data_IF_898990580224
#
_entry.id   IF_898990580224
#
_cell.length_a   1.000
_cell.length_b   1.000
_cell.length_c   1.000
_cell.angle_alpha   90.00
_cell.angle_beta   90.00
_cell.angle_gamma   90.00
#
_symmetry.space_group_name_H-M   'P 1'
#
loop_
_entity.id
_entity.type
_entity.pdbx_description
1 polymer ?
#
# COMPACT_ATOMS: atom_id res chain seq x y z
N UNK A 1 -6.52 -17.62 14.00
CA UNK A 1 -6.62 -16.02 14.65
C UNK A 1 -5.87 -15.70 13.75
N UNK A 2 -6.22 -13.95 13.46
CA UNK A 2 -5.20 -13.25 12.13
C UNK A 2 -4.01 -12.97 12.53
N UNK A 3 -3.56 -13.10 13.45
CA UNK A 3 -1.92 -12.88 13.95
C UNK A 3 -1.21 -14.30 13.30
N UNK A 4 -1.96 -15.10 13.66
CA UNK A 4 -0.97 -16.37 12.95
C UNK A 4 -0.49 -16.57 11.60
N UNK A 5 -2.12 -16.29 10.96
CA UNK A 5 -2.11 -16.54 9.03
C UNK A 5 -0.90 -15.12 8.80
N UNK A 6 -0.65 -13.93 9.98
CA UNK A 6 0.08 -12.66 9.33
C UNK A 6 1.96 -13.48 9.70
N UNK A 7 1.70 -14.76 10.75
CA UNK A 7 3.28 -14.98 11.03
C UNK A 7 3.77 -16.01 9.63
N UNK A 8 2.70 -16.71 9.22
CA UNK A 8 2.63 -18.26 8.55
C UNK A 8 2.76 -17.14 7.03
N UNK A 9 2.47 -16.37 6.79
CA UNK A 9 2.98 -15.62 5.76
C UNK A 9 4.37 -14.80 5.65
N UNK A 10 4.58 -14.74 6.85
CA UNK A 10 6.11 -13.75 6.77
C UNK A 10 7.06 -14.95 6.48
N UNK A 11 7.18 -16.26 7.56
CA UNK A 11 7.76 -17.47 7.28
C UNK A 11 7.64 -17.92 5.82
N UNK A 12 6.64 -18.17 5.23
CA UNK A 12 6.59 -18.64 3.84
C UNK A 12 7.30 -17.95 2.65
N UNK A 13 6.89 -16.19 2.76
CA UNK A 13 7.93 -15.48 2.14
C UNK A 13 9.44 -15.21 2.23
N UNK A 14 9.78 -15.68 3.30
CA UNK A 14 11.53 -15.88 3.54
C UNK A 14 11.68 -17.23 3.45
N UNK A 15 11.09 -17.91 3.73
CA UNK A 15 11.63 -19.34 2.98
C UNK A 15 11.46 -19.95 1.89
N UNK A 16 10.97 -19.05 0.77
CA UNK A 16 11.12 -19.09 -0.95
C UNK A 16 10.44 -18.32 -0.94
N UNK A 17 10.83 -16.86 -1.61
CA UNK A 17 10.45 -16.32 -2.20
C UNK A 17 9.78 -16.13 -3.59
N UNK A 18 10.46 -16.92 -4.27
CA UNK A 18 10.43 -17.68 -5.53
C UNK A 18 8.61 -18.18 -5.55
N UNK A 19 8.89 -19.26 -4.66
CA UNK A 19 7.12 -20.27 -4.39
C UNK A 19 6.24 -19.33 -4.35
N UNK A 20 6.80 -18.23 -3.29
CA UNK A 20 5.79 -17.48 -2.56
C UNK A 20 5.00 -16.29 -3.55
N UNK A 21 5.87 -15.93 -4.33
CA UNK A 21 5.46 -14.93 -5.36
C UNK A 21 4.51 -15.91 -6.77
N UNK A 22 5.06 -16.61 -7.39
CA UNK A 22 4.43 -17.48 -8.13
C UNK A 22 2.93 -17.75 -7.44
N UNK A 23 2.73 -18.33 -5.94
CA UNK A 23 1.33 -18.48 -5.24
C UNK A 23 0.57 -17.04 -5.20
N UNK A 24 1.25 -16.32 -5.24
CA UNK A 24 0.44 -14.73 -5.24
C UNK A 24 -0.32 -14.45 -6.48
N UNK A 25 0.38 -14.71 -7.28
CA UNK A 25 -0.22 -14.49 -8.91
C UNK A 25 -1.42 -15.71 -8.99
N UNK A 26 -1.21 -17.13 -8.41
CA UNK A 26 -2.08 -17.73 -8.43
C UNK A 26 -3.53 -17.31 -8.00
N UNK A 27 -3.23 -16.64 -6.33
CA UNK A 27 -3.79 -16.32 -5.85
C UNK A 27 -4.79 -15.01 -6.15
N UNK A 28 -4.05 -14.41 -6.76
CA UNK A 28 -4.77 -12.89 -7.81
C UNK A 28 -5.68 -13.34 -8.50
N UNK A 29 -4.98 -14.02 -9.81
CA UNK A 29 -5.56 -14.89 -11.02
C UNK A 29 -7.11 -15.42 -10.05
N UNK A 30 -6.83 -16.38 -9.39
CA UNK A 30 -8.57 -16.83 -8.60
C UNK A 30 -9.56 -16.20 -8.01
N UNK A 31 -8.26 -14.95 -8.01
CA UNK A 31 -9.66 -14.11 -6.98
C UNK A 31 -10.00 -12.93 -8.48
N UNK A 32 -9.04 -12.52 -9.61
CA UNK A 32 -9.81 -12.02 -11.01
C UNK A 32 -10.79 -13.18 -11.53
N UNK A 33 -10.67 -14.09 -11.55
CA UNK A 33 -11.84 -15.40 -12.04
C UNK A 33 -13.22 -15.28 -11.08
N UNK A 34 -13.30 -15.10 -10.09
CA UNK A 34 -14.49 -15.14 -9.20
C UNK A 34 -15.30 -13.69 -9.39
N UNK A 35 -14.61 -12.35 -9.69
CA UNK A 35 -15.08 -11.47 -10.04
C UNK A 35 -14.81 -10.94 -11.17
N UNK A 36 -15.09 -11.74 -12.48
CA UNK A 36 -15.32 -11.07 -14.03
C UNK A 36 -15.40 -9.52 -14.50
N UNK A 37 -14.74 -9.19 -14.89
CA UNK A 37 -15.48 -7.80 -14.82
C UNK A 37 -15.20 -6.53 -14.26
N UNK A 38 -15.10 -6.80 -12.65
CA UNK A 38 -14.81 -5.91 -11.41
C UNK A 38 -13.75 -5.69 -11.74
N UNK A 39 -13.27 -4.19 -11.08
CA UNK A 39 -12.14 -3.88 -10.99
C UNK A 39 -11.37 -4.35 -9.69
N UNK A 40 -10.34 -4.85 -9.40
CA UNK A 40 -9.60 -5.80 -8.24
C UNK A 40 -8.82 -4.65 -7.91
N UNK A 41 -8.77 -4.91 -5.87
CA UNK A 41 -8.23 -3.75 -5.55
C UNK A 41 -6.91 -4.72 -4.06
N UNK A 42 -5.63 -4.55 -4.42
CA UNK A 42 -4.87 -5.46 -3.44
C UNK A 42 -4.05 -4.76 -2.71
N UNK A 43 -4.14 -5.16 -1.44
CA UNK A 43 -3.30 -4.44 -0.59
C UNK A 43 -2.60 -5.55 -0.57
N UNK A 44 -0.94 -5.14 -0.77
CA UNK A 44 0.03 -6.18 -0.12
C UNK A 44 0.75 -6.32 1.32
N UNK A 45 1.03 -4.92 1.59
CA UNK A 45 1.48 -4.92 2.90
C UNK A 45 0.16 -5.16 3.84
N UNK A 46 -0.14 -6.54 4.24
CA UNK A 46 -1.19 -6.46 5.62
C UNK A 46 -0.77 -6.27 6.88
N UNK A 47 1.00 -6.94 7.84
CA UNK A 47 1.63 -7.05 8.07
C UNK A 47 2.87 -6.88 8.68
N UNK A 48 3.90 -7.30 7.21
CA UNK A 48 5.58 -6.63 7.16
C UNK A 48 5.18 -5.65 6.00
N UNK A 49 5.94 -4.51 6.20
CA UNK A 49 6.14 -3.46 4.69
C UNK A 49 7.74 -3.75 4.04
N UNK A 50 6.80 -4.88 3.40
CA UNK A 50 7.41 -5.43 2.02
C UNK A 50 7.60 -4.65 1.04
N UNK A 51 9.05 -4.20 0.68
CA UNK A 51 9.46 -3.60 -0.76
C UNK A 51 9.17 -4.33 -2.02
N UNK A 52 8.06 -5.10 -2.31
CA UNK A 52 7.43 -5.89 -3.42
C UNK A 52 8.15 -5.30 -4.51
N UNK A 53 8.62 -3.77 -5.03
CA UNK A 53 8.93 -3.62 -6.41
C UNK A 53 10.25 -4.03 -6.60
N UNK A 54 10.91 -3.84 -5.60
CA UNK A 54 12.25 -4.73 -5.59
C UNK A 54 12.11 -6.52 -5.85
N UNK A 55 11.40 -7.07 -5.59
CA UNK A 55 11.02 -8.43 -5.63
C UNK A 55 10.76 -9.14 -7.18
N UNK A 56 11.91 -9.35 -7.84
CA UNK A 56 11.88 -10.03 -9.06
C UNK A 56 11.69 -11.55 -8.94
N UNK A 57 10.80 -12.47 -9.53
CA UNK A 57 10.61 -13.84 -9.71
C UNK A 57 10.84 -14.19 -11.19
N UNK A 58 10.76 -15.33 -11.22
CA UNK A 58 10.32 -16.08 -12.88
C UNK A 58 9.08 -16.67 -13.30
N UNK A 59 7.99 -15.85 -14.11
CA UNK A 59 7.82 -16.92 -15.00
C UNK A 59 8.24 -17.74 -15.73
N UNK A 60 8.00 -19.03 -15.56
CA UNK A 60 8.93 -20.84 -16.73
C UNK A 60 7.47 -20.44 -17.69
N UNK A 61 8.14 -20.94 -18.81
CA UNK A 61 7.09 -21.56 -19.47
C UNK A 61 6.19 -22.71 -19.05
N UNK A 62 6.75 -23.26 -18.32
CA UNK A 62 5.68 -24.36 -17.67
C UNK A 62 4.67 -23.53 -16.89
N UNK A 63 5.03 -22.76 -16.49
CA UNK A 63 3.99 -21.60 -14.85
C UNK A 63 3.18 -21.32 -15.65
N UNK A 64 4.03 -20.75 -16.35
CA UNK A 64 2.46 -19.97 -17.44
C UNK A 64 1.48 -20.61 -18.55
N UNK A 65 1.96 -21.97 -18.61
CA UNK A 65 0.73 -22.86 -19.54
C UNK A 65 0.10 -23.60 -18.78
N UNK A 66 0.59 -23.51 -17.37
CA UNK A 66 -0.34 -24.25 -15.99
C UNK A 66 -1.76 -22.78 -15.55
N UNK A 67 -0.73 -21.32 -15.90
CA UNK A 67 -1.61 -20.42 -15.55
C UNK A 67 -2.82 -19.87 -16.25
N UNK A 68 -2.22 -20.34 -17.47
CA UNK A 68 -3.54 -20.39 -18.88
C UNK A 68 -4.41 -22.00 -18.79
N UNK A 69 -3.86 -23.01 -18.14
CA UNK A 69 -4.89 -24.26 -18.57
C UNK A 69 -5.73 -23.92 -17.56
N UNK A 70 -5.42 -23.29 -16.16
CA UNK A 70 -5.89 -23.27 -14.94
C UNK A 70 -6.76 -21.90 -14.76
N UNK A 71 -6.80 -21.05 -15.29
CA UNK A 71 -7.04 -19.49 -15.08
C UNK A 71 -7.49 -18.83 -16.57
N UNK A 72 -6.68 -19.14 -17.40
CA UNK A 72 -7.10 -18.34 -18.92
C UNK A 72 -6.09 -17.48 -19.19
N UNK A 73 -5.36 -17.18 -17.80
CA UNK A 73 -4.57 -15.82 -18.26
C UNK A 73 -3.00 -16.25 -19.08
N UNK A 74 -2.80 -15.64 -19.60
CA UNK A 74 -1.43 -15.84 -20.36
C UNK A 74 -0.38 -14.49 -19.39
N UNK A 75 0.41 -14.77 -19.25
CA UNK A 75 1.44 -14.50 -18.57
C UNK A 75 2.88 -13.98 -19.39
N UNK A 76 3.06 -13.26 -19.07
CA UNK A 76 4.92 -12.61 -18.91
C UNK A 76 5.76 -13.65 -19.41
N UNK A 77 6.50 -14.24 -20.28
CA UNK A 77 7.45 -15.57 -19.63
C UNK A 77 8.85 -14.24 -19.15
N UNK A 78 9.67 -14.99 -18.37
CA UNK A 78 11.11 -14.21 -17.28
C UNK A 78 10.70 -13.92 -16.61
N UNK A 79 12.04 -13.06 -15.99
CA UNK A 79 12.49 -12.53 -14.64
C UNK A 79 11.38 -11.14 -14.90
N UNK A 80 10.66 -10.93 -13.54
CA UNK A 80 9.79 -9.55 -13.95
C UNK A 80 9.52 -9.73 -12.13
N UNK A 81 8.96 -8.24 -11.89
CA UNK A 81 7.97 -8.22 -10.45
C UNK A 81 7.01 -8.69 -10.30
N UNK A 82 5.61 -8.43 -9.68
CA UNK A 82 4.61 -8.51 -9.56
C UNK A 82 3.54 -7.44 -10.12
N UNK A 83 4.52 -6.05 -10.33
CA UNK A 83 3.47 -5.46 -10.51
C UNK A 83 3.84 -5.24 -11.99
N UNK A 84 4.72 -5.93 -12.69
CA UNK A 84 4.95 -5.87 -13.68
C UNK A 84 3.98 -6.96 -15.15
N UNK A 85 3.44 -8.39 -13.59
CA UNK A 85 2.99 -9.03 -14.52
C UNK A 85 1.87 -8.94 -14.62
N UNK A 86 1.05 -8.01 -13.87
CA UNK A 86 -0.42 -7.41 -14.37
C UNK A 86 -0.30 -6.37 -15.09
N UNK A 87 0.53 -5.77 -14.63
CA UNK A 87 0.47 -4.81 -16.03
C UNK A 87 0.36 -4.90 -17.44
N UNK A 88 1.28 -6.33 -17.64
CA UNK A 88 0.98 -6.67 -18.47
C UNK A 88 -0.73 -7.74 -18.99
N UNK A 89 -1.58 -7.82 -18.12
CA UNK A 89 -2.25 -8.37 -18.13
C UNK A 89 -3.77 -7.17 -18.79
N UNK A 90 -3.51 -6.39 -17.89
CA UNK A 90 -4.78 -4.67 -17.85
C UNK A 90 -4.29 -5.01 -19.70
N UNK A 91 -2.84 -4.40 -19.87
CA UNK A 91 -2.34 -4.12 -21.42
C UNK A 91 -3.30 -4.95 -22.75
N UNK A 92 -2.50 -6.14 -22.59
CA UNK A 92 -3.29 -7.01 -23.51
C UNK A 92 -4.77 -7.90 -23.12
N UNK A 93 -4.92 -7.92 -21.98
CA UNK A 93 -6.34 -8.90 -21.84
C UNK A 93 -7.60 -8.01 -20.70
N UNK A 94 -6.67 -6.85 -20.60
CA UNK A 94 -8.09 -5.40 -20.36
C UNK A 94 -8.15 -6.19 -18.62
N UNK A 95 -7.73 -7.12 -17.97
CA UNK A 95 -8.12 -7.31 -16.56
C UNK A 95 -7.28 -6.85 -16.10
N UNK A 96 -7.68 -5.71 -14.93
CA UNK A 96 -8.05 -4.58 -14.28
C UNK A 96 -7.38 -4.60 -12.86
N UNK A 97 -6.26 -5.35 -12.32
CA UNK A 97 -5.52 -5.26 -10.85
C UNK A 97 -5.17 -3.81 -10.38
N UNK A 98 -5.34 -2.96 -9.00
CA UNK A 98 -4.70 -1.70 -9.45
C UNK A 98 -4.13 -2.34 -7.17
N UNK A 99 -2.93 -2.62 -7.27
CA UNK A 99 -2.16 -2.24 -6.23
C UNK A 99 -2.19 -1.44 -5.51
N UNK A 100 -2.41 -1.18 -3.88
CA UNK A 100 -2.25 -0.11 -3.01
C UNK A 100 -1.43 -0.48 -1.70
N UNK A 101 -0.48 0.23 -1.01
CA UNK A 101 -0.55 -0.12 0.10
C UNK A 101 -0.23 1.32 0.93
N UNK A 102 0.35 1.13 2.49
CA UNK A 102 0.86 1.61 3.43
C UNK A 102 2.15 1.76 3.58
N UNK A 103 3.17 2.04 4.09
CA UNK A 103 4.24 2.16 3.90
C UNK A 103 5.22 3.31 4.87
N UNK A 104 5.58 3.16 5.92
CA UNK A 104 6.69 3.63 6.65
C UNK A 104 8.33 3.88 6.55
N UNK A 105 8.40 2.91 5.61
CA UNK A 105 9.98 3.19 4.91
C UNK A 105 9.90 4.26 3.84
N UNK A 106 11.27 4.52 3.24
CA UNK A 106 11.70 4.99 2.12
C UNK A 106 11.41 4.17 1.21
N UNK A 107 10.91 4.81 -0.19
CA UNK A 107 11.27 3.82 -1.45
C UNK A 107 11.51 4.55 -2.52
N UNK A 108 11.56 3.84 -3.76
CA UNK A 108 11.80 4.36 -5.15
C UNK A 108 10.87 4.96 -5.45
N UNK A 109 10.08 6.30 -5.41
CA UNK A 109 9.00 6.72 -5.43
C UNK A 109 8.62 6.97 -6.37
N UNK A 110 9.63 7.07 -7.49
CA UNK A 110 9.43 7.26 -9.01
C UNK A 110 9.28 5.79 -9.45
N UNK A 111 9.74 4.90 -9.38
CA UNK A 111 9.88 3.51 -9.66
C UNK A 111 8.29 2.77 -9.76
N UNK A 112 7.78 3.09 -7.87
CA UNK A 112 6.60 2.73 -7.77
C UNK A 112 5.39 3.34 -8.70
N UNK A 113 5.60 4.76 -8.90
CA UNK A 113 4.67 5.69 -9.58
C UNK A 113 4.66 4.38 -11.26
N UNK A 114 5.78 4.13 -11.99
CA UNK A 114 6.02 3.79 -12.81
C UNK A 114 5.30 2.91 -13.26
N UNK A 115 5.62 2.00 -12.11
CA UNK A 115 4.76 0.30 -11.68
C UNK A 115 3.25 0.58 -11.80
N UNK A 116 2.48 1.54 -11.42
CA UNK A 116 1.11 2.11 -11.06
C UNK A 116 1.36 1.70 -9.50
N UNK A 117 1.47 1.55 -8.52
CA UNK A 117 1.82 1.11 -6.72
C UNK A 117 1.39 2.09 -6.49
N UNK A 118 0.23 2.11 -6.19
CA UNK A 118 -0.18 3.09 -5.09
C UNK A 118 0.12 3.27 -3.55
N UNK A 119 0.93 4.21 -3.31
CA UNK A 119 1.82 4.02 -2.11
C UNK A 119 0.91 5.45 -1.31
N UNK A 120 0.51 4.95 0.56
CA UNK A 120 0.07 5.94 0.77
C UNK A 120 1.77 5.90 1.96
N UNK A 121 2.27 6.95 2.29
CA UNK A 121 3.26 6.97 3.06
C UNK A 121 2.67 7.30 4.70
N UNK A 122 3.00 6.28 5.92
CA UNK A 122 2.62 6.62 7.10
C UNK A 122 3.10 7.32 7.97
N UNK A 123 2.89 8.82 8.41
CA UNK A 123 3.49 9.51 9.18
C UNK A 123 3.24 8.92 10.71
N UNK A 124 4.04 8.75 11.29
CA UNK A 124 4.05 8.43 12.96
C UNK A 124 4.53 8.98 13.74
N UNK A 125 4.15 10.83 13.54
CA UNK A 125 5.07 11.38 14.85
C UNK A 125 6.27 12.19 14.63
N UNK A 126 6.06 13.66 15.33
CA UNK A 126 7.23 14.42 15.59
C UNK A 126 8.71 13.64 16.16
N UNK A 127 8.48 12.66 17.41
CA UNK A 127 9.43 12.04 17.56
C UNK A 127 10.03 11.29 16.55
N UNK A 128 9.61 10.91 15.85
CA UNK A 128 10.50 9.97 14.59
C UNK A 128 10.89 11.07 13.48
N UNK A 129 12.03 11.36 14.12
CA UNK A 129 12.45 12.59 12.97
C UNK A 129 12.88 11.47 11.61
N UNK A 130 13.45 10.51 11.46
CA UNK A 130 13.51 10.05 10.06
C UNK A 130 12.20 9.60 9.77
N UNK A 131 10.98 9.21 10.38
CA UNK A 131 9.76 9.10 9.40
C UNK A 131 9.12 10.76 8.86
N UNK A 132 9.67 11.14 10.05
CA UNK A 132 9.03 12.85 9.50
C UNK A 132 9.53 13.60 8.02
N UNK A 133 10.80 13.16 7.80
CA UNK A 133 11.68 13.06 6.85
C UNK A 133 11.59 12.54 5.85
N UNK A 134 10.98 11.16 5.91
CA UNK A 134 10.58 10.40 4.61
C UNK A 134 9.35 11.19 4.37
N UNK A 135 8.54 11.24 5.24
CA UNK A 135 6.90 11.75 4.65
C UNK A 135 6.82 12.82 4.10
N UNK A 136 7.89 14.30 4.33
CA UNK A 136 8.20 15.25 3.36
C UNK A 136 8.67 14.75 2.44
N UNK A 137 9.68 14.09 2.36
CA UNK A 137 10.12 13.44 0.73
C UNK A 137 9.16 12.78 -0.09
N UNK A 138 8.41 11.68 0.59
CA UNK A 138 7.20 11.26 -0.34
C UNK A 138 5.85 12.40 -0.50
N UNK A 139 5.57 13.62 0.05
CA UNK A 139 5.08 14.31 -0.33
C UNK A 139 5.77 15.11 -1.52
N UNK A 140 6.78 15.47 -1.46
CA UNK A 140 7.16 16.21 -2.80
C UNK A 140 7.55 15.23 -4.10
N UNK A 141 7.35 13.79 -3.79
CA UNK A 141 7.47 12.83 -5.27
C UNK A 141 5.50 13.19 -5.13
N UNK A 142 4.91 13.26 -4.57
CA UNK A 142 3.46 13.44 -4.86
C UNK A 142 2.43 11.84 -4.88
N UNK A 143 3.31 11.36 -3.15
CA UNK A 143 3.05 10.29 -2.94
C UNK A 143 2.60 10.71 -1.46
N UNK A 144 0.82 10.62 -1.38
CA UNK A 144 -0.35 10.80 -0.06
C UNK A 144 0.52 10.62 1.30
N UNK A 145 0.40 11.21 1.90
CA UNK A 145 0.91 10.95 3.50
C UNK A 145 -0.52 10.96 4.43
N UNK A 146 -0.51 9.80 5.16
CA UNK A 146 -1.36 9.32 6.24
C UNK A 146 -0.88 9.90 7.66
N UNK A 147 -1.61 10.90 8.20
CA UNK A 147 -0.86 11.40 9.48
C UNK A 147 -2.35 11.47 10.12
N UNK A 148 -1.96 11.18 11.82
CA UNK A 148 -3.23 11.64 12.54
C UNK A 148 -3.25 12.74 12.96
N UNK A 149 -4.30 13.45 13.25
CA UNK A 149 -4.97 14.72 13.82
C UNK A 149 -5.61 14.71 15.41
N UNK A 150 -5.39 15.64 16.35
CA UNK A 150 -5.98 15.61 17.84
C UNK A 150 -7.29 15.61 17.65
N UNK A 151 -7.81 15.24 16.73
CA UNK A 151 -9.53 15.92 16.78
C UNK A 151 -10.40 14.25 17.67
N UNK A 152 -11.39 14.93 18.04
CA UNK A 152 -12.77 13.81 18.32
C UNK A 152 -13.24 13.04 17.36
N UNK A 153 -13.72 11.62 17.34
CA UNK A 153 -13.85 11.27 16.29
C UNK A 153 -15.33 11.88 15.39
N UNK A 154 -15.88 12.65 16.71
CA UNK A 154 -17.48 13.44 16.14
C UNK A 154 -16.42 14.84 15.39
N UNK A 155 -15.66 15.17 15.68
CA UNK A 155 -14.74 16.21 14.88
C UNK A 155 -14.45 16.09 13.44
N UNK A 156 -14.74 17.00 12.76
CA UNK A 156 -14.35 17.11 11.52
C UNK A 156 -13.05 17.70 11.63
N UNK A 157 -11.85 16.91 10.14
CA UNK A 157 -10.43 16.99 10.02
C UNK A 157 -10.48 18.68 9.57
N UNK A 158 -9.66 19.02 9.46
CA UNK A 158 -9.46 20.47 8.96
C UNK A 158 -9.32 19.90 7.41
N UNK A 159 -9.33 20.89 6.85
CA UNK A 159 -9.32 21.01 5.19
C UNK A 159 -8.10 21.16 4.45
N UNK A 160 -7.62 21.81 5.16
CA UNK A 160 -6.13 21.96 4.90
C UNK A 160 -5.14 22.03 6.07
N UNK A 161 -3.67 21.66 5.70
CA UNK A 161 -2.81 21.80 6.90
C UNK A 161 -2.04 22.22 6.08
N UNK A 162 -0.86 22.87 7.05
CA UNK A 162 0.82 23.63 6.50
C UNK A 162 1.58 22.85 7.42
N UNK A 163 2.26 22.50 6.30
CA UNK A 163 3.76 21.12 7.14
C UNK A 163 4.86 21.70 6.64
N UNK A 164 5.48 22.49 7.39
CA UNK A 164 7.08 22.50 7.01
C UNK A 164 7.10 23.86 6.17
N UNK A 165 6.14 25.10 6.12
CA UNK A 165 5.27 26.23 5.48
C UNK A 165 4.65 25.94 3.68
N UNK A 166 4.74 24.36 3.65
CA UNK A 166 3.67 23.99 2.78
C UNK A 166 2.39 23.62 3.10
N UNK A 167 1.38 24.75 2.63
CA UNK A 167 -0.03 24.31 2.74
C UNK A 167 -0.57 22.66 1.82
N UNK A 168 -0.98 21.65 2.20
CA UNK A 168 -1.54 20.56 1.82
C UNK A 168 -3.12 20.87 2.08
N UNK A 169 -3.67 20.34 0.52
CA UNK A 169 -5.20 19.83 1.46
C UNK A 169 -5.04 18.06 2.02
N UNK A 170 -6.18 18.53 3.18
CA UNK A 170 -6.37 17.07 3.98
C UNK A 170 -7.42 16.81 3.69
N UNK A 171 -7.69 15.42 3.08
CA UNK A 171 -8.56 13.90 3.10
C UNK A 171 -9.11 13.59 4.20
N UNK A 172 -10.19 13.50 4.01
CA UNK A 172 -10.56 12.44 5.56
C UNK A 172 -10.55 10.71 5.08
N UNK A 173 -9.77 10.45 5.88
CA UNK A 173 -8.92 8.68 5.58
C UNK A 173 -9.67 7.97 6.38
N UNK A 174 -11.00 8.79 6.76
CA UNK A 174 -12.12 7.13 7.99
C UNK A 174 -13.32 7.20 7.13
N UNK A 175 -13.30 7.64 6.22
CA UNK A 175 -14.42 7.86 5.02
C UNK A 175 -14.26 6.17 4.27
N UNK A 176 -12.99 5.74 3.78
CA UNK A 176 -12.75 4.80 3.15
C UNK A 176 -11.33 4.50 3.30
N UNK A 177 -11.10 2.61 3.74
CA UNK A 177 -9.50 2.36 3.26
C UNK A 177 -9.01 2.21 2.56
N UNK A 178 -9.68 2.40 0.85
CA UNK A 178 -9.58 2.09 0.04
C UNK A 178 -8.44 3.60 -0.56
N UNK A 179 -7.38 3.40 -1.13
CA UNK A 179 -6.44 4.53 -1.15
C UNK A 179 -6.32 4.96 -2.72
N UNK A 180 -6.54 4.12 -4.13
CA UNK A 180 -6.20 4.43 -4.98
C UNK A 180 -7.30 5.31 -5.23
N UNK A 181 -8.75 5.95 -4.57
CA UNK A 181 -9.56 6.64 -4.93
C UNK A 181 -9.23 7.66 -4.56
N UNK A 182 -8.15 7.86 -3.27
CA UNK A 182 -7.51 9.50 -3.12
C UNK A 182 -7.24 10.14 -4.21
N UNK A 183 -7.59 11.73 -4.28
CA UNK A 183 -6.66 12.63 -5.09
C UNK A 183 -5.68 12.62 -4.78
N UNK A 184 -4.70 12.49 -6.24
CA UNK A 184 -3.17 11.88 -6.15
C UNK A 184 -2.64 13.54 -5.94
N UNK A 185 -1.43 13.47 -6.02
CA UNK A 185 -0.36 14.91 -6.30
C UNK A 185 0.14 15.23 -4.35
N UNK A 186 0.57 14.07 -3.40
CA UNK A 186 0.90 14.71 -2.06
C UNK A 186 -0.06 15.28 -1.31
N UNK A 187 -1.28 14.88 -1.02
CA UNK A 187 -1.98 15.51 -0.32
C UNK A 187 -2.07 14.80 1.27
N UNK A 188 -2.75 15.12 2.74
CA UNK A 188 -2.65 14.74 3.66
C UNK A 188 -3.75 13.61 3.77
N UNK A 189 -3.87 12.06 3.83
CA UNK A 189 -4.72 11.77 4.19
C UNK A 189 -4.78 11.76 5.87
N UNK A 190 -5.90 12.73 6.31
CA UNK A 190 -6.14 12.67 7.67
C UNK A 190 -7.01 12.02 8.56
N UNK A 191 -6.50 11.45 9.58
CA UNK A 191 -7.26 10.39 10.47
C UNK A 191 -7.79 10.95 11.82
N UNK A 192 -8.38 10.62 12.35
CA UNK A 192 -8.74 10.77 13.84
C UNK A 192 -7.82 9.91 14.57
N UNK A 193 -7.59 10.76 15.43
CA UNK A 193 -6.61 10.07 16.41
C UNK A 193 -7.34 8.96 17.43
N UNK A 194 -6.98 7.65 17.34
CA UNK A 194 -7.92 6.29 18.19
C UNK A 194 -6.84 6.60 19.60
N UNK A 195 -7.40 6.49 20.46
CA UNK A 195 -6.97 6.39 21.63
C UNK A 195 -6.48 4.58 21.99
N UNK A 196 -5.62 4.29 21.54
CA UNK A 196 -5.60 2.81 22.03
C UNK A 196 -5.96 2.25 23.29
N UNK A 197 -6.51 0.94 23.21
CA UNK A 197 -7.47 0.54 24.05
C UNK A 197 -6.67 0.20 25.21
N UNK A 198 -6.73 0.80 26.73
CA UNK A 198 -6.18 0.36 27.87
C UNK A 198 -4.74 1.14 28.25
N UNK A 199 -4.34 2.06 27.37
CA UNK A 199 -3.51 2.65 27.18
C UNK A 199 -3.67 4.72 27.61
N UNK A 200 -3.03 5.08 28.67
CA UNK A 200 -3.59 6.30 28.59
C UNK A 200 -2.04 7.15 28.01
N UNK A 201 -2.57 8.55 27.35
CA UNK A 201 -1.87 9.51 26.53
C UNK A 201 -2.27 10.39 27.36
N UNK A 202 -1.12 10.95 27.88
CA UNK A 202 -0.80 13.00 27.85
C UNK A 202 -0.89 13.84 26.64
N UNK A 203 -1.77 14.58 26.83
CA UNK A 203 -1.77 15.87 25.94
C UNK A 203 -0.72 16.00 25.04
N UNK A 204 0.81 15.78 25.85
CA UNK A 204 1.95 15.85 24.82
C UNK A 204 2.54 14.95 24.00
N UNK A 205 2.09 13.80 24.60
CA UNK A 205 2.23 12.24 23.90
C UNK A 205 1.54 12.74 23.05
N UNK A 206 0.04 13.06 22.47
CA UNK A 206 -0.61 12.97 21.71
C UNK A 206 -0.26 14.08 20.55
N UNK A 207 0.20 15.01 20.94
CA UNK A 207 0.58 16.35 20.24
C UNK A 207 2.21 15.91 19.45
N UNK A 208 3.07 15.18 20.40
CA UNK A 208 4.00 14.41 19.44
C UNK A 208 3.51 13.43 18.32
N UNK A 209 2.25 12.67 18.57
CA UNK A 209 1.96 11.43 17.26
C UNK A 209 1.11 12.49 16.60
N UNK A 210 0.04 13.71 16.34
CA UNK A 210 -0.55 13.82 15.49
C UNK A 210 0.06 15.07 14.60
N UNK A 211 -0.52 15.21 13.70
CA UNK A 211 -0.06 16.52 13.31
C UNK A 211 -0.88 17.85 14.42
N UNK A 212 0.00 18.24 14.93
CA UNK A 212 -0.76 19.42 15.82
C UNK A 212 -0.27 20.67 16.20
#
# INVERSE_FOLDING_TARGET
MKQQARLRRTIAFNSNKEAFMLLLVCAILGLINKNLGEQIAIRLNGTSDIRYEDIDFTITPEFATFCRAKYGAILPIGKRNIFEVFNYLKENTGELVTFYDYTKLERNWTECARLGYHLTFSFDGHNNRQNDKIARKALSHGVNVAAAFNVKRSQSLPTSWIWQSTQREVLDGDLSDFRPDDKKGGNIIGLRFKLPHGMQWSQSERDLFCMA
#
